data_IF_383810368117
#
_entry.id   IF_383810368117
#
_cell.length_a   1.000
_cell.length_b   1.000
_cell.length_c   1.000
_cell.angle_alpha   90.00
_cell.angle_beta   90.00
_cell.angle_gamma   90.00
#
_symmetry.space_group_name_H-M   'P 1'
#
loop_
_entity.id
_entity.type
_entity.pdbx_description
1 polymer ?
#
# COMPACT_ATOMS: atom_id res chain seq x y z
N UNK A 1 32.39 -1.92 8.35
CA UNK A 1 31.93 -2.63 7.96
C UNK A 1 31.18 -2.75 7.75
N UNK A 2 30.59 -2.55 7.57
CA UNK A 2 30.26 -3.30 7.66
C UNK A 2 29.25 -3.82 7.23
N UNK A 3 28.28 -4.28 7.23
CA UNK A 3 27.65 -4.67 6.83
C UNK A 3 26.54 -4.77 7.33
N UNK A 4 26.44 -4.74 7.49
CA UNK A 4 25.15 -4.61 8.19
C UNK A 4 24.25 -5.32 7.58
N UNK A 5 24.25 -5.36 7.76
CA UNK A 5 23.33 -5.86 7.56
C UNK A 5 22.33 -6.14 6.53
N UNK A 6 21.78 -7.02 5.95
CA UNK A 6 21.43 -7.04 5.04
C UNK A 6 19.92 -7.34 5.22
N UNK A 7 19.13 -6.95 5.95
CA UNK A 7 17.82 -6.94 6.21
C UNK A 7 17.76 -5.67 5.80
N UNK A 8 18.87 -4.94 5.57
CA UNK A 8 18.42 -3.97 5.04
C UNK A 8 18.84 -3.24 4.22
N UNK A 9 19.37 -3.66 2.76
CA UNK A 9 19.64 -2.87 1.04
C UNK A 9 18.14 -2.17 1.05
N UNK A 10 17.02 -2.72 1.34
CA UNK A 10 15.65 -2.01 1.07
C UNK A 10 15.74 -0.82 1.76
N UNK A 11 16.29 -0.57 3.34
CA UNK A 11 15.90 0.59 4.13
C UNK A 11 17.01 1.13 3.70
N UNK A 12 18.51 0.90 3.26
CA UNK A 12 19.02 1.76 2.74
C UNK A 12 18.96 2.59 1.69
N UNK A 13 18.66 1.94 0.86
CA UNK A 13 17.96 2.26 -0.71
C UNK A 13 17.27 3.28 -0.18
N UNK A 14 15.91 2.97 0.91
CA UNK A 14 14.54 4.00 0.55
C UNK A 14 14.83 5.49 1.42
N UNK A 15 16.04 5.41 2.69
CA UNK A 15 16.87 6.08 2.90
C UNK A 15 18.05 7.36 2.22
N UNK A 16 18.06 6.89 1.59
CA UNK A 16 19.08 7.03 0.49
C UNK A 16 18.29 8.53 -0.54
N UNK A 17 16.80 7.76 -1.14
CA UNK A 17 15.74 8.09 -2.27
C UNK A 17 14.81 8.98 -1.44
N UNK A 18 14.67 8.41 -0.37
CA UNK A 18 13.34 9.24 0.04
C UNK A 18 13.50 10.28 1.42
N UNK A 19 12.70 10.98 1.34
CA UNK A 19 12.83 11.92 2.63
C UNK A 19 11.66 12.24 3.62
N UNK A 20 10.81 11.41 3.62
CA UNK A 20 9.36 11.60 4.32
C UNK A 20 8.56 10.52 3.85
N UNK A 21 7.92 10.13 4.66
CA UNK A 21 6.78 8.60 4.47
C UNK A 21 5.53 9.52 4.97
N UNK A 22 4.19 8.97 4.23
CA UNK A 22 2.97 9.40 4.06
C UNK A 22 2.14 8.19 4.56
N UNK A 23 1.71 8.00 5.44
CA UNK A 23 0.78 6.80 6.07
C UNK A 23 -0.31 6.76 6.31
N UNK A 24 -0.91 5.68 6.45
CA UNK A 24 -2.40 5.25 6.40
C UNK A 24 -2.22 4.10 7.63
N UNK A 25 -2.94 4.42 8.79
CA UNK A 25 -2.59 3.28 9.94
C UNK A 25 -3.98 3.07 10.17
N UNK A 26 -4.07 1.60 9.95
CA UNK A 26 -5.15 0.87 10.70
C UNK A 26 -6.50 1.40 10.33
N UNK A 27 -6.37 1.16 8.19
CA UNK A 27 -7.66 1.94 7.58
C UNK A 27 -8.31 0.18 7.91
N UNK A 28 -10.10 0.26 8.39
CA UNK A 28 -10.61 -0.32 8.76
C UNK A 28 -12.00 -0.59 7.78
N UNK A 29 -11.91 -1.37 6.77
CA UNK A 29 -13.00 -1.42 5.74
C UNK A 29 -13.65 -3.27 5.46
N UNK A 30 -14.56 -2.49 4.94
CA UNK A 30 -15.42 -4.21 4.76
C UNK A 30 -16.12 -4.40 3.11
N UNK A 31 -14.88 -5.05 2.14
CA UNK A 31 -15.08 -5.44 0.95
C UNK A 31 -15.56 -6.53 0.91
N UNK A 32 -15.73 -6.77 -0.14
CA UNK A 32 -16.05 -8.26 -0.77
C UNK A 32 -14.93 -8.73 -1.41
N UNK A 33 -14.05 -9.41 -0.74
CA UNK A 33 -12.62 -9.63 -1.35
C UNK A 33 -12.51 -11.46 -1.13
N UNK A 34 -12.17 -12.09 -2.03
CA UNK A 34 -11.44 -13.48 -1.81
C UNK A 34 -11.87 -14.57 -2.99
N UNK A 35 -11.08 -15.24 -2.72
CA UNK A 35 -11.29 -16.49 -3.84
C UNK A 35 -12.28 -17.38 -3.92
N UNK A 36 -12.92 -18.12 -2.55
CA UNK A 36 -13.64 -19.12 -2.32
C UNK A 36 -15.16 -18.24 -1.97
N UNK A 37 -15.99 -19.36 -2.48
CA UNK A 37 -17.35 -19.09 -3.16
C UNK A 37 -17.37 -18.08 -1.90
N UNK A 38 -17.81 -18.31 -0.72
CA UNK A 38 -18.54 -18.06 0.69
C UNK A 38 -17.85 -16.43 1.00
N UNK A 39 -16.99 -15.98 0.40
CA UNK A 39 -15.82 -15.25 0.41
C UNK A 39 -16.30 -14.01 -0.79
N UNK A 40 -17.18 -14.27 -1.75
CA UNK A 40 -17.70 -13.44 -2.72
C UNK A 40 -18.77 -12.92 -2.83
N UNK A 41 -19.85 -13.36 -1.85
CA UNK A 41 -20.78 -12.88 -1.38
C UNK A 41 -20.94 -11.91 -0.52
N UNK A 42 -20.45 -11.91 0.35
CA UNK A 42 -20.21 -11.16 2.41
C UNK A 42 -19.11 -10.31 2.01
N UNK A 43 -19.22 -9.16 2.33
CA UNK A 43 -18.21 -8.41 2.88
C UNK A 43 -17.51 -8.63 4.36
N UNK A 44 -16.31 -8.61 4.51
CA UNK A 44 -15.51 -9.03 4.84
C UNK A 44 -14.64 -8.02 6.04
N UNK A 45 -14.86 -7.87 6.91
CA UNK A 45 -13.36 -7.05 7.67
C UNK A 45 -12.04 -7.05 7.43
N UNK A 46 -11.41 -5.90 7.05
CA UNK A 46 -10.04 -6.00 6.19
C UNK A 46 -9.23 -4.77 7.17
N UNK A 47 -7.67 -5.36 7.61
CA UNK A 47 -6.96 -4.02 7.88
C UNK A 47 -6.18 -3.44 6.73
N UNK A 48 -5.98 -2.05 6.50
CA UNK A 48 -5.10 -2.32 5.73
C UNK A 48 -4.24 -1.03 6.87
N UNK A 49 -2.29 -1.07 6.58
CA UNK A 49 -1.69 -0.10 6.67
C UNK A 49 -0.45 0.20 5.69
N UNK A 50 -0.45 1.13 5.22
CA UNK A 50 -0.30 2.00 3.75
C UNK A 50 1.12 2.69 4.17
N UNK A 51 2.26 2.78 3.85
CA UNK A 51 3.55 3.83 3.89
C UNK A 51 3.91 3.98 2.16
N UNK A 52 4.15 5.19 2.17
CA UNK A 52 4.73 5.66 1.03
C UNK A 52 5.79 6.86 1.11
N UNK A 53 6.72 6.40 0.78
CA UNK A 53 7.81 6.70 0.77
C UNK A 53 8.35 8.00 -0.29
N UNK A 54 8.42 8.78 -0.45
CA UNK A 54 8.22 9.81 -1.18
C UNK A 54 9.71 10.65 -1.21
N UNK A 55 10.61 10.79 -2.62
CA UNK A 55 11.59 11.80 -2.83
C UNK A 55 11.28 13.23 -2.12
N UNK A 56 12.68 14.05 -2.05
CA UNK A 56 12.36 15.34 -2.13
C UNK A 56 11.93 15.73 -3.19
N UNK A 57 10.87 17.29 -2.54
CA UNK A 57 9.88 17.62 -3.87
C UNK A 57 9.59 19.02 -3.10
N UNK A 58 9.51 19.82 -3.71
CA UNK A 58 9.29 21.55 -3.27
C UNK A 58 7.78 21.40 -3.34
N UNK A 59 7.95 21.84 -1.74
CA UNK A 59 6.22 22.37 -1.27
C UNK A 59 5.74 23.60 -1.33
N UNK A 60 4.68 23.92 -1.86
CA UNK A 60 3.99 25.36 -1.81
C UNK A 60 2.52 25.00 -1.20
N UNK A 61 2.53 25.75 -0.16
CA UNK A 61 2.04 26.08 1.04
C UNK A 61 0.22 26.13 0.83
N UNK A 62 -0.57 25.51 0.70
CA UNK A 62 -2.34 25.02 0.39
C UNK A 62 -2.21 24.59 -0.71
N UNK A 63 -1.23 24.10 -1.62
CA UNK A 63 -1.35 23.67 -3.42
C UNK A 63 -1.06 22.35 -2.97
N UNK A 64 -2.10 21.53 -3.31
CA UNK A 64 -2.37 19.84 -2.63
C UNK A 64 -1.54 18.87 -3.98
N UNK A 65 -1.28 19.83 -5.27
CA UNK A 65 -0.20 19.23 -5.88
C UNK A 65 1.24 19.22 -5.68
N UNK A 66 1.33 19.79 -5.10
CA UNK A 66 2.73 20.12 -4.21
C UNK A 66 3.20 19.01 -3.32
N UNK A 67 1.67 18.05 -2.50
CA UNK A 67 2.51 17.00 -1.50
C UNK A 67 1.16 15.74 -2.18
N UNK A 68 2.10 14.46 -1.79
CA UNK A 68 1.33 13.26 -1.54
C UNK A 68 -0.18 13.19 -0.69
N UNK A 69 -1.28 13.24 -1.19
CA UNK A 69 -2.74 13.67 -0.19
C UNK A 69 -3.07 12.11 0.07
N UNK A 70 -3.18 12.05 2.12
CA UNK A 70 -3.39 10.48 2.27
C UNK A 70 -4.63 10.81 1.63
N UNK A 71 -5.63 11.31 2.19
CA UNK A 71 -6.77 11.69 1.31
C UNK A 71 -7.37 11.18 0.51
N UNK A 72 -6.31 11.32 -0.61
CA UNK A 72 -6.42 11.09 -1.86
C UNK A 72 -6.18 8.74 -1.68
N UNK A 73 -4.78 8.80 -1.37
CA UNK A 73 -4.89 7.58 -1.28
C UNK A 73 -6.10 7.03 -0.52
N UNK A 74 -6.59 7.11 0.41
CA UNK A 74 -7.85 6.32 1.12
C UNK A 74 -8.69 6.23 0.18
N UNK A 75 -9.07 7.16 -0.46
CA UNK A 75 -9.95 7.60 -1.57
C UNK A 75 -9.60 6.40 -2.66
N UNK A 76 -8.65 6.11 -3.23
CA UNK A 76 -8.12 5.65 -4.01
C UNK A 76 -8.67 4.10 -3.45
N UNK A 77 -8.17 3.67 -2.00
CA UNK A 77 -8.47 2.29 -1.68
C UNK A 77 -9.72 2.11 -2.08
N UNK A 78 -10.66 3.09 -1.08
CA UNK A 78 -12.28 2.71 -1.14
C UNK A 78 -12.69 2.38 -2.53
N UNK A 79 -12.14 3.24 -3.78
CA UNK A 79 -12.33 3.40 -4.90
C UNK A 79 -12.21 2.04 -5.77
N UNK A 80 -11.03 0.90 -5.82
CA UNK A 80 -10.39 0.33 -6.21
C UNK A 80 -11.40 -1.21 -5.59
N UNK A 81 -11.78 -1.24 -4.14
CA UNK A 81 -12.47 -2.04 -3.40
C UNK A 81 -13.90 -2.25 -3.55
N UNK A 82 -14.22 -1.25 -4.17
CA UNK A 82 -15.40 -1.63 -5.23
C UNK A 82 -15.71 -2.46 -6.17
N UNK A 83 -14.29 -3.01 -6.67
CA UNK A 83 -14.77 -3.74 -7.48
C UNK A 83 -14.26 -5.24 -6.26
N UNK A 84 -14.84 -6.78 -7.13
CA UNK A 84 -14.36 -7.29 -6.62
C UNK A 84 -13.15 -8.32 -6.71
N UNK A 85 -12.55 -8.44 -6.24
CA UNK A 85 -11.05 -8.92 -6.11
C UNK A 85 -10.96 -10.30 -5.78
N UNK A 86 -10.40 -11.57 -6.17
CA UNK A 86 -10.43 -12.85 -5.91
C UNK A 86 -9.07 -12.80 -5.01
N UNK A 87 -8.12 -11.90 -5.31
CA UNK A 87 -6.63 -11.96 -4.51
C UNK A 87 -6.38 -11.04 -4.18
N UNK A 88 -6.06 -10.99 -2.97
CA UNK A 88 -5.11 -9.46 -2.49
C UNK A 88 -4.43 -9.12 -3.61
N UNK A 89 -3.71 -10.02 -3.99
CA UNK A 89 -2.37 -9.51 -4.77
C UNK A 89 -2.61 -8.98 -6.18
N UNK A 90 -4.10 -9.14 -6.66
CA UNK A 90 -4.20 -8.21 -7.38
C UNK A 90 -4.82 -7.20 -7.17
N UNK A 91 -5.56 -6.95 -6.29
CA UNK A 91 -5.86 -5.80 -5.53
C UNK A 91 -4.77 -4.75 -5.61
N UNK A 92 -3.56 -5.38 -4.92
CA UNK A 92 -2.12 -4.66 -4.62
C UNK A 92 -1.54 -4.23 -5.83
N UNK A 93 -2.09 -4.54 -6.99
CA UNK A 93 -1.29 -4.48 -8.42
C UNK A 93 -1.74 -3.49 -8.29
N UNK A 94 -3.20 -3.25 -8.66
CA UNK A 94 -3.95 -2.34 -9.11
C UNK A 94 -3.55 -0.60 -8.49
N UNK A 95 -3.52 -1.26 -6.72
CA UNK A 95 -2.93 0.15 -5.93
C UNK A 95 -1.61 0.64 -6.34
N UNK A 96 -0.90 -0.27 -6.26
CA UNK A 96 0.90 -0.06 -6.31
C UNK A 96 1.08 0.98 -8.04
N UNK A 97 0.21 0.37 -9.47
CA UNK A 97 0.22 1.28 -10.57
C UNK A 97 -0.71 2.36 -10.22
N UNK A 98 -1.34 2.86 -9.84
CA UNK A 98 -2.17 3.93 -9.30
C UNK A 98 -1.01 4.47 -8.80
N UNK A 99 -0.41 4.08 -7.52
CA UNK A 99 0.47 5.13 -6.71
C UNK A 99 1.81 5.53 -7.35
N UNK A 100 1.95 4.90 -8.04
CA UNK A 100 3.29 4.79 -8.80
C UNK A 100 3.20 5.72 -9.77
N UNK A 101 2.24 6.40 -10.29
CA UNK A 101 2.17 7.45 -11.12
C UNK A 101 2.64 8.72 -10.45
N UNK A 102 2.15 8.91 -9.09
CA UNK A 102 2.92 9.86 -8.64
C UNK A 102 4.41 9.99 -8.89
N UNK A 103 5.23 10.57 -9.54
CA UNK A 103 6.84 10.83 -9.48
C UNK A 103 7.73 10.95 -8.25
N UNK A 104 6.88 11.47 -7.44
CA UNK A 104 8.10 11.63 -6.38
C UNK A 104 7.72 10.22 -5.46
N UNK A 105 7.16 9.00 -5.32
CA UNK A 105 6.46 8.10 -5.05
C UNK A 105 7.92 7.05 -5.12
N UNK A 106 8.95 6.82 -4.18
CA UNK A 106 10.19 5.91 -4.76
C UNK A 106 9.84 4.34 -4.34
N UNK A 107 8.69 3.92 -3.39
CA UNK A 107 8.54 2.77 -3.00
C UNK A 107 7.13 3.10 -2.04
N UNK A 108 7.08 2.07 -1.96
CA UNK A 108 5.63 1.92 -0.55
C UNK A 108 5.68 0.02 -0.14
N UNK A 109 4.78 0.40 0.91
CA UNK A 109 4.25 -0.71 1.68
C UNK A 109 2.80 -0.79 1.70
N UNK A 110 2.23 -2.55 1.54
CA UNK A 110 0.77 -2.33 1.66
C UNK A 110 0.99 -3.46 2.36
N UNK A 111 0.07 -3.75 3.57
CA UNK A 111 -0.01 -4.75 4.32
C UNK A 111 -1.68 -4.46 4.02
N UNK A 112 -2.49 -5.67 3.88
CA UNK A 112 -3.36 -6.15 4.10
C UNK A 112 -4.11 -7.67 5.03
N UNK A 113 -4.40 -7.14 5.91
CA UNK A 113 -5.33 -8.23 7.26
C UNK A 113 -6.54 -8.67 6.89
N UNK A 114 -7.02 -9.96 6.88
CA UNK A 114 -8.64 -10.47 6.78
C UNK A 114 -8.75 -10.85 8.61
N UNK A 115 -9.50 -10.15 9.06
CA UNK A 115 -9.54 -10.25 10.25
C UNK A 115 -10.34 -10.84 11.19
N UNK A 116 -11.20 -11.71 10.08
CA UNK A 116 -12.20 -12.91 10.78
C UNK A 116 -12.18 -14.13 9.57
N UNK A 117 -11.45 -14.31 8.70
CA UNK A 117 -10.90 -15.11 8.10
C UNK A 117 -10.68 -17.15 9.05
N UNK A 118 -10.01 -16.69 9.95
CA UNK A 118 -9.29 -17.61 11.08
C UNK A 118 -9.89 -17.45 12.33
N UNK A 119 -9.98 -19.17 13.04
CA UNK A 119 -10.02 -18.72 14.36
C UNK A 119 -8.91 -18.75 15.51
N UNK A 120 -7.80 -19.39 14.97
CA UNK A 120 -6.95 -19.78 15.41
C UNK A 120 -5.72 -18.56 15.47
N UNK A 121 -5.99 -17.81 14.17
CA UNK A 121 -5.33 -16.30 14.30
C UNK A 121 -6.23 -14.84 14.08
N UNK A 122 -4.90 -13.91 14.92
CA UNK A 122 -5.65 -12.79 15.36
C UNK A 122 -6.18 -12.27 13.85
N UNK A 123 -5.11 -12.42 12.64
CA UNK A 123 -5.63 -11.81 11.24
C UNK A 123 -4.86 -12.96 10.88
N UNK A 124 -4.83 -12.73 8.96
CA UNK A 124 -4.03 -13.34 8.34
C UNK A 124 -4.24 -12.21 7.02
N UNK A 125 -2.88 -12.45 6.08
CA UNK A 125 -2.57 -11.29 4.87
C UNK A 125 -1.39 -11.58 4.31
N UNK A 126 -0.85 -10.77 4.06
CA UNK A 126 -0.14 -9.87 3.16
C UNK A 126 0.24 -8.99 2.74
N UNK A 127 2.07 -8.37 3.23
CA UNK A 127 2.53 -7.37 3.44
C UNK A 127 3.26 -7.25 2.00
N UNK A 128 2.97 -5.97 1.22
CA UNK A 128 3.89 -6.12 -0.17
C UNK A 128 4.57 -4.89 -0.14
N UNK A 129 5.72 -4.80 -0.22
CA UNK A 129 6.27 -3.64 -0.60
C UNK A 129 6.82 -3.32 -2.12
N UNK A 130 7.09 -2.29 -2.64
CA UNK A 130 7.31 -1.87 -3.98
C UNK A 130 7.81 -1.25 -4.19
N UNK A 131 9.22 -1.04 -5.03
CA UNK A 131 9.93 0.13 -6.38
C UNK A 131 9.59 0.46 -7.05
N UNK A 132 9.69 1.92 -7.18
CA UNK A 132 9.12 2.42 -8.56
C UNK A 132 9.97 2.06 -9.66
N UNK A 133 10.78 1.10 -9.72
CA UNK A 133 11.38 0.83 -10.78
C UNK A 133 10.61 -0.23 -11.16
N UNK A 134 10.32 -0.94 -10.23
CA UNK A 134 9.54 -2.27 -10.87
C UNK A 134 8.03 -2.01 -12.08
N UNK A 135 7.78 -0.58 -11.60
CA UNK A 135 6.49 -0.29 -12.27
C UNK A 135 7.14 1.05 -14.09
N UNK A 136 7.80 1.46 -13.78
CA UNK A 136 8.60 2.24 -15.07
C UNK A 136 8.96 1.68 -16.06
N UNK A 137 8.80 0.58 -16.25
CA UNK A 137 9.66 -0.66 -17.35
C UNK A 137 8.80 -1.17 -18.22
N UNK A 138 7.27 -0.61 -17.91
CA UNK A 138 6.19 -1.20 -19.14
C UNK A 138 5.93 -0.21 -20.40
#
# INVERSE_FOLDING_TARGET
MKKKTNIIPFLNLVEKKSNEIVFVKNLILKPIIGYHAYERTKPQKIRLNIQIFNSKKKVEDGNLHTITNYEEVVKLVKKLLLQKYNFLESFAEDFFKSIFKNKYTESAILKIEKLEVMKDAESVGIEFFKQREEYEKS
#
